data_IF_068438006240
#
_entry.id   IF_068438006240
#
_cell.length_a   1.000
_cell.length_b   1.000
_cell.length_c   1.000
_cell.angle_alpha   90.00
_cell.angle_beta   90.00
_cell.angle_gamma   90.00
#
_symmetry.space_group_name_H-M   'P 1'
#
loop_
_entity.id
_entity.type
_entity.pdbx_description
1 polymer ?
#
# COMPACT_ATOMS: atom_id res chain seq x y z
N UNK A 1 -26.75 22.09 10.13
CA UNK A 1 -26.31 21.98 8.25
C UNK A 1 -25.09 20.92 8.06
N UNK A 2 -25.32 20.05 7.24
CA UNK A 2 -24.20 19.45 6.70
C UNK A 2 -23.31 20.47 5.97
N UNK A 3 -22.14 19.67 5.80
CA UNK A 3 -21.17 20.14 5.41
C UNK A 3 -20.83 19.63 3.63
N UNK A 4 -20.06 19.82 2.70
CA UNK A 4 -19.79 19.38 1.59
C UNK A 4 -19.69 17.78 1.52
N UNK A 5 -18.71 17.43 2.27
CA UNK A 5 -17.74 16.02 2.55
C UNK A 5 -19.11 15.21 3.21
N UNK A 6 -19.98 15.26 4.23
CA UNK A 6 -21.34 15.12 4.75
C UNK A 6 -22.52 15.07 3.34
N UNK A 7 -22.45 16.06 2.91
CA UNK A 7 -23.57 15.47 1.69
C UNK A 7 -22.44 14.53 0.59
N UNK A 8 -21.84 14.46 0.39
CA UNK A 8 -21.07 13.74 -0.83
C UNK A 8 -21.16 12.33 -0.51
N UNK A 9 -20.88 11.71 1.00
CA UNK A 9 -20.56 10.34 1.84
C UNK A 9 -22.37 10.00 1.56
N UNK A 10 -23.36 10.76 1.07
CA UNK A 10 -24.58 9.84 0.97
C UNK A 10 -24.75 10.00 -0.69
N UNK A 11 -23.84 9.93 -1.38
CA UNK A 11 -24.22 9.41 -2.64
C UNK A 11 -23.04 8.42 -3.12
N UNK A 12 -21.85 8.77 -2.73
CA UNK A 12 -20.35 8.01 -3.15
C UNK A 12 -19.81 8.00 -2.06
N UNK A 13 -18.79 6.67 -2.12
CA UNK A 13 -17.98 6.02 -0.66
C UNK A 13 -16.62 7.15 -1.08
N UNK A 14 -16.47 7.47 0.33
CA UNK A 14 -15.26 8.78 0.23
C UNK A 14 -13.90 7.42 0.53
N UNK A 15 -12.84 8.04 -0.34
CA UNK A 15 -11.56 7.46 -0.06
C UNK A 15 -10.90 8.44 0.27
N UNK A 16 -9.46 8.32 0.79
CA UNK A 16 -8.13 9.31 1.43
C UNK A 16 -7.31 8.75 0.55
N UNK A 17 -7.01 9.71 -0.26
CA UNK A 17 -5.71 9.62 -0.98
C UNK A 17 -4.30 10.39 -0.29
N UNK A 18 -3.53 9.83 0.35
CA UNK A 18 -2.48 9.80 1.03
C UNK A 18 -1.51 9.07 1.45
N UNK A 19 -0.55 9.29 2.03
CA UNK A 19 0.26 8.75 3.06
C UNK A 19 0.49 9.24 4.31
N UNK A 20 0.03 10.00 4.58
CA UNK A 20 -0.02 11.21 6.11
C UNK A 20 -1.27 10.41 6.84
N UNK A 21 -0.73 9.14 7.91
CA UNK A 21 -1.49 8.28 8.95
C UNK A 21 -2.47 9.15 9.73
N UNK A 22 -1.94 10.43 10.16
CA UNK A 22 -2.96 11.26 10.99
C UNK A 22 -3.56 11.81 9.88
N UNK A 23 -3.87 11.84 9.23
CA UNK A 23 -4.85 12.74 8.09
C UNK A 23 -5.77 11.90 8.24
N UNK A 24 -5.27 10.77 7.35
CA UNK A 24 -6.13 9.96 7.33
C UNK A 24 -6.87 9.92 8.42
N UNK A 25 -6.61 9.11 9.74
CA UNK A 25 -7.45 9.18 10.98
C UNK A 25 -7.94 10.23 11.26
N UNK A 26 -7.87 11.37 10.90
CA UNK A 26 -8.97 12.49 11.38
C UNK A 26 -10.08 12.53 10.48
N UNK A 27 -9.97 12.11 8.89
CA UNK A 27 -11.18 11.80 8.17
C UNK A 27 -11.99 10.76 7.83
N UNK A 28 -11.64 10.03 8.45
CA UNK A 28 -12.31 9.07 8.82
C UNK A 28 -13.16 8.14 7.30
N UNK A 29 -12.22 8.00 6.36
CA UNK A 29 -12.74 7.55 4.82
C UNK A 29 -13.25 6.55 5.34
N UNK A 30 -13.85 5.90 4.07
CA UNK A 30 -14.32 4.25 4.07
C UNK A 30 -13.08 3.33 3.89
N UNK A 31 -11.79 3.70 2.69
CA UNK A 31 -10.99 2.86 1.86
C UNK A 31 -9.96 4.38 2.09
N UNK A 32 -8.82 3.82 1.81
CA UNK A 32 -7.76 5.18 1.52
C UNK A 32 -6.46 4.41 0.45
N UNK A 33 -6.00 5.52 0.17
CA UNK A 33 -5.27 4.63 -1.49
C UNK A 33 -3.69 5.70 -0.81
N UNK A 34 -2.63 5.06 -1.03
CA UNK A 34 -1.04 5.46 -1.06
C UNK A 34 -0.24 5.65 -2.27
N UNK A 35 0.35 5.78 -3.04
CA UNK A 35 1.36 5.77 -4.14
C UNK A 35 2.37 6.47 -3.85
N UNK A 36 3.76 5.50 -4.43
CA UNK A 36 5.15 5.99 -4.59
C UNK A 36 5.73 7.56 -3.97
N UNK A 37 4.59 8.09 -5.24
CA UNK A 37 5.06 9.79 -4.50
C UNK A 37 4.65 10.04 -3.07
N UNK A 38 2.88 9.74 -2.64
CA UNK A 38 2.60 9.63 -1.08
C UNK A 38 3.37 9.24 -0.14
N UNK A 39 3.82 8.32 -0.24
CA UNK A 39 4.71 7.40 0.85
C UNK A 39 5.85 8.26 0.95
N UNK A 40 6.64 9.14 -0.56
CA UNK A 40 8.07 9.44 -0.15
C UNK A 40 7.77 10.55 0.61
N UNK A 41 6.96 11.92 0.03
CA UNK A 41 6.11 12.70 0.93
C UNK A 41 5.74 12.30 2.38
N UNK A 42 5.06 11.24 2.89
CA UNK A 42 5.13 10.97 4.16
C UNK A 42 6.34 10.80 4.93
N UNK A 43 6.98 10.28 4.34
CA UNK A 43 8.86 9.50 5.02
C UNK A 43 9.31 10.68 5.42
N UNK A 44 8.85 11.79 5.12
CA UNK A 44 9.73 13.20 5.92
C UNK A 44 8.92 13.39 7.29
N UNK A 45 7.62 13.08 7.64
CA UNK A 45 7.11 13.06 9.09
C UNK A 45 7.79 12.42 9.74
N UNK A 46 7.68 12.76 10.96
CA UNK A 46 8.76 12.42 12.29
C UNK A 46 7.73 11.31 13.08
N UNK A 47 6.55 11.17 12.31
CA UNK A 47 5.91 9.84 12.91
C UNK A 47 6.13 8.74 12.40
N UNK A 48 7.05 9.02 10.90
CA UNK A 48 7.35 7.91 10.16
C UNK A 48 8.93 7.42 10.88
N UNK A 49 9.72 7.78 11.34
CA UNK A 49 11.09 7.71 11.51
C UNK A 49 10.74 6.03 12.48
N UNK A 50 9.94 5.79 13.45
CA UNK A 50 10.15 4.45 13.88
C UNK A 50 9.82 3.59 12.68
N UNK A 51 8.97 3.67 12.13
CA UNK A 51 8.25 2.61 10.29
C UNK A 51 9.77 2.31 9.71
N UNK A 52 10.32 3.26 9.36
CA UNK A 52 11.54 3.06 8.49
C UNK A 52 12.55 2.66 9.25
N UNK A 53 12.70 3.23 10.00
CA UNK A 53 13.40 2.34 11.25
C UNK A 53 13.57 0.86 11.80
N UNK A 54 12.09 0.56 11.58
CA UNK A 54 11.67 -0.53 12.13
C UNK A 54 11.64 -1.92 9.98
N UNK A 55 11.37 -1.08 9.47
CA UNK A 55 11.55 -1.65 8.12
C UNK A 55 13.09 -1.90 7.86
N UNK A 56 13.87 -0.90 8.17
CA UNK A 56 15.06 -0.95 7.67
C UNK A 56 15.80 -2.07 8.93
N UNK A 57 15.21 -2.35 9.70
CA UNK A 57 16.28 -3.20 10.84
C UNK A 57 15.43 -4.50 10.43
N UNK A 58 14.22 -4.85 9.99
CA UNK A 58 13.71 -6.29 9.23
C UNK A 58 14.24 -6.41 8.47
N UNK A 59 14.65 -5.43 6.92
CA UNK A 59 15.38 -6.08 6.05
C UNK A 59 16.74 -6.47 6.26
N UNK A 60 17.53 -5.90 6.55
CA UNK A 60 18.66 -6.44 7.28
C UNK A 60 19.15 -7.84 7.96
N UNK A 61 18.03 -8.11 8.76
CA UNK A 61 17.40 -9.53 9.04
C UNK A 61 17.40 -10.51 8.58
N UNK A 62 17.12 -10.00 6.95
CA UNK A 62 16.58 -10.68 5.38
C UNK A 62 17.61 -11.11 4.62
N UNK A 63 19.06 -10.64 4.94
CA UNK A 63 19.97 -10.96 3.79
C UNK A 63 20.78 -9.55 4.11
N UNK A 64 22.41 -10.81 3.84
CA UNK A 64 23.74 -9.65 4.12
C UNK A 64 23.85 -8.39 2.68
N UNK A 65 22.90 -9.29 1.59
CA UNK A 65 23.09 -7.82 0.40
C UNK A 65 22.54 -6.75 0.50
N UNK A 66 23.34 -5.18 0.35
CA UNK A 66 22.53 -4.12 0.31
C UNK A 66 21.44 -3.72 -0.42
N UNK A 67 21.74 -4.17 -1.74
CA UNK A 67 20.27 -3.82 -2.94
C UNK A 67 19.08 -5.09 -2.62
N UNK A 68 19.73 -5.95 -2.15
CA UNK A 68 18.31 -6.86 -2.05
C UNK A 68 17.74 -6.33 -0.06
N UNK A 69 18.20 -5.75 0.89
CA UNK A 69 17.74 -5.25 2.03
C UNK A 69 17.45 -3.77 2.06
N UNK A 70 17.67 -2.58 1.00
CA UNK A 70 16.85 -1.61 0.26
C UNK A 70 15.44 -2.12 -0.46
N UNK A 71 15.25 -2.91 -1.17
CA UNK A 71 14.34 -3.57 -2.16
C UNK A 71 13.18 -4.01 -0.80
N UNK A 72 14.28 -4.90 0.29
CA UNK A 72 13.10 -5.71 1.21
C UNK A 72 12.87 -4.37 2.16
N UNK A 73 13.16 -3.03 2.98
CA UNK A 73 13.06 -2.00 3.25
C UNK A 73 11.96 -1.23 2.73
N UNK A 74 11.71 -1.42 1.51
CA UNK A 74 10.97 -0.32 0.78
C UNK A 74 9.80 -1.30 0.97
N UNK A 75 9.45 -2.36 0.58
CA UNK A 75 8.35 -3.31 0.69
C UNK A 75 7.63 -3.22 1.95
N UNK A 76 8.23 -3.67 2.87
CA UNK A 76 8.18 -3.71 4.49
C UNK A 76 7.75 -2.10 4.93
N UNK A 77 8.14 -0.91 4.31
CA UNK A 77 8.03 0.00 4.99
C UNK A 77 6.17 0.22 4.11
N UNK A 78 5.81 0.24 2.71
CA UNK A 78 4.74 0.29 1.95
C UNK A 78 3.51 -0.75 2.78
N UNK A 79 4.23 -1.96 3.28
CA UNK A 79 3.36 -2.70 3.99
C UNK A 79 3.14 -1.74 5.09
N UNK A 80 3.77 -1.28 6.15
CA UNK A 80 3.83 -1.13 7.40
C UNK A 80 2.59 0.15 7.46
N UNK A 81 3.12 0.99 6.43
CA UNK A 81 1.86 2.32 6.38
C UNK A 81 0.89 1.51 6.02
N UNK A 82 0.31 1.27 5.14
CA UNK A 82 -0.90 0.40 5.18
C UNK A 82 -1.79 -0.52 6.37
N UNK A 83 -0.96 -0.99 7.11
CA UNK A 83 -1.10 -1.64 8.41
C UNK A 83 -1.71 -0.53 9.44
N UNK A 84 -0.80 0.66 9.69
CA UNK A 84 -1.16 1.44 10.16
C UNK A 84 -2.45 2.30 9.86
N UNK A 85 -2.54 2.29 8.70
CA UNK A 85 -3.92 3.11 7.97
C UNK A 85 -5.00 1.89 7.92
N UNK A 86 -4.95 0.73 8.29
CA UNK A 86 -6.11 0.10 8.22
C UNK A 86 -6.46 -0.47 9.84
N UNK A 87 -6.05 0.15 10.53
CA UNK A 87 -6.58 0.23 12.08
C UNK A 87 -7.53 1.49 12.40
N UNK A 88 -7.23 2.71 11.52
CA UNK A 88 -7.98 3.34 11.25
C UNK A 88 -9.45 4.11 10.67
N UNK A 89 -9.29 2.62 9.50
CA UNK A 89 -10.36 2.83 8.47
C UNK A 89 -11.10 1.35 8.01
N UNK A 90 -12.39 1.21 7.89
CA UNK A 90 -12.84 0.01 8.07
C UNK A 90 -12.85 -0.85 6.47
N UNK A 91 -12.53 -0.31 5.84
CA UNK A 91 -12.55 -0.86 4.44
C UNK A 91 -11.17 -1.36 3.77
N UNK A 92 -10.42 -1.00 2.81
CA UNK A 92 -9.55 -1.56 2.16
C UNK A 92 -8.23 0.03 2.15
N UNK A 93 -6.93 -0.28 1.63
CA UNK A 93 -5.54 0.14 1.36
C UNK A 93 -5.22 -0.48 0.15
N UNK A 94 -4.95 1.06 -0.70
CA UNK A 94 -4.73 0.92 -1.69
C UNK A 94 -2.79 0.68 -1.79
N UNK A 95 -2.05 -0.31 -2.19
CA UNK A 95 -0.31 -0.22 -2.14
C UNK A 95 0.16 -0.37 -3.47
N UNK A 96 0.80 0.39 -4.09
CA UNK A 96 1.06 0.51 -5.45
C UNK A 96 2.62 -0.80 -5.29
N UNK A 97 2.49 -1.51 -6.50
CA UNK A 97 3.86 -1.95 -6.80
C UNK A 97 5.41 -0.93 -7.64
N UNK A 98 6.11 -1.45 -7.74
CA UNK A 98 7.53 -0.34 -7.85
C UNK A 98 7.22 -0.33 -9.02
N UNK A 99 6.34 1.22 -10.14
CA UNK A 99 6.26 1.36 -11.24
C UNK A 99 7.40 1.12 -12.46
N UNK A 100 8.69 1.19 -12.17
CA UNK A 100 9.47 0.23 -12.79
C UNK A 100 9.14 -1.38 -13.26
N UNK A 101 8.55 -2.04 -12.61
CA UNK A 101 7.75 -3.05 -13.15
C UNK A 101 6.83 -3.25 -14.02
N UNK A 102 6.52 -1.54 -14.39
CA UNK A 102 4.93 -1.86 -15.11
C UNK A 102 5.16 -2.28 -16.91
N UNK A 103 6.33 -2.63 -17.29
CA UNK A 103 6.29 -3.71 -18.45
C UNK A 103 6.67 -4.22 -18.49
N UNK A 104 6.86 -5.35 -17.09
CA UNK A 104 7.04 -6.45 -16.88
C UNK A 104 6.05 -7.26 -16.36
N UNK A 105 5.03 -7.99 -16.54
CA UNK A 105 3.55 -9.09 -16.61
C UNK A 105 4.82 -9.80 -15.20
N UNK A 106 5.35 -10.60 -15.31
CA UNK A 106 5.98 -11.63 -14.40
C UNK A 106 6.48 -10.90 -12.91
N UNK A 107 7.29 -10.15 -13.61
CA UNK A 107 7.63 -9.11 -12.28
C UNK A 107 6.80 -8.51 -11.34
N UNK A 108 5.68 -7.82 -11.80
CA UNK A 108 4.83 -7.39 -11.71
C UNK A 108 4.04 -7.93 -9.98
N UNK A 109 3.56 -9.40 -11.00
CA UNK A 109 3.26 -10.33 -10.41
C UNK A 109 3.93 -11.17 -9.01
N UNK A 110 5.03 -10.94 -9.51
CA UNK A 110 5.75 -11.71 -8.28
C UNK A 110 5.77 -10.38 -7.22
N UNK A 111 5.92 -9.18 -7.28
CA UNK A 111 5.81 -8.01 -6.40
C UNK A 111 4.56 -8.03 -5.71
N UNK A 112 3.58 -8.33 -6.60
CA UNK A 112 2.01 -8.15 -5.68
C UNK A 112 2.15 -9.54 -4.91
N UNK A 113 2.22 -10.15 -5.39
CA UNK A 113 2.30 -11.42 -4.21
C UNK A 113 3.06 -11.46 -3.15
N UNK A 114 4.36 -10.84 -3.32
CA UNK A 114 5.64 -10.43 -2.06
C UNK A 114 4.36 -9.68 -1.16
N UNK A 115 4.19 -8.01 -1.91
CA UNK A 115 3.14 -7.04 -0.99
C UNK A 115 2.22 -8.00 0.07
N UNK A 116 1.42 -9.05 -0.91
CA UNK A 116 0.59 -9.71 0.06
C UNK A 116 0.96 -10.59 0.83
N UNK A 117 1.99 -11.31 0.68
CA UNK A 117 2.52 -12.02 1.44
C UNK A 117 3.19 -11.61 2.73
N UNK A 118 3.27 -10.08 2.64
CA UNK A 118 3.78 -9.32 3.85
C UNK A 118 2.95 -8.71 4.34
N UNK A 119 2.13 -8.39 4.26
CA UNK A 119 0.49 -8.10 4.39
C UNK A 119 -0.63 -9.26 5.27
N UNK A 120 -0.42 -10.57 4.76
CA UNK A 120 -0.49 -12.01 5.94
C UNK A 120 0.08 -11.77 6.33
N UNK A 121 1.64 -12.02 6.79
CA UNK A 121 2.05 -12.05 7.94
C UNK A 121 2.14 -11.17 9.06
N UNK A 122 1.68 -10.01 8.56
CA UNK A 122 1.14 -8.81 9.90
C UNK A 122 -0.37 -9.23 10.17
N UNK A 123 -1.03 -10.09 9.66
CA UNK A 123 -2.21 -10.59 9.81
C UNK A 123 -3.35 -9.46 9.35
N UNK A 124 -3.04 -9.05 8.38
CA UNK A 124 -4.34 -8.02 7.28
C UNK A 124 -4.39 -9.34 6.21
N UNK A 125 -5.65 -9.34 5.88
CA UNK A 125 -6.25 -10.69 4.51
C UNK A 125 -6.56 -9.98 3.81
N UNK A 126 -6.14 -10.72 2.56
CA UNK A 126 -6.79 -10.12 1.17
C UNK A 126 -7.58 -9.10 0.48
N UNK A 127 -8.53 -9.40 1.46
CA UNK A 127 -9.90 -8.70 1.21
C UNK A 127 -10.22 -7.05 1.50
N UNK A 128 -8.95 -6.42 2.54
CA UNK A 128 -8.90 -5.59 3.08
C UNK A 128 -7.25 -4.80 1.89
N UNK A 129 -6.94 -5.64 0.67
CA UNK A 129 -5.69 -4.39 0.06
C UNK A 129 -5.96 -4.69 -1.41
N UNK A 130 -5.80 -3.58 -1.57
CA UNK A 130 -5.65 -3.57 -3.59
C UNK A 130 -4.34 -3.20 -3.63
N UNK A 131 -3.84 -4.01 -4.30
CA UNK A 131 -2.44 -3.83 -5.45
C UNK A 131 -2.61 -2.88 -6.15
N UNK A 132 -2.47 -1.85 -6.04
CA UNK A 132 -1.81 -0.94 -7.44
C UNK A 132 -1.15 -0.91 -8.13
N UNK A 133 -1.85 -0.81 -9.64
CA UNK A 133 -0.56 -1.10 -10.91
C UNK A 133 -1.30 -0.38 -12.20
N UNK A 134 0.35 0.03 -12.67
CA UNK A 134 -0.01 0.98 -13.77
C UNK A 134 -0.97 0.15 -14.94
N UNK A 135 -1.95 0.83 -15.71
CA UNK A 135 -2.81 0.24 -16.58
C UNK A 135 -2.10 0.27 -17.80
N UNK A 136 -0.42 -0.50 -18.16
CA UNK A 136 0.25 -0.89 -19.28
C UNK A 136 -1.22 -2.08 -19.87
N UNK A 137 -0.37 -2.75 -20.60
CA UNK A 137 -1.18 -3.88 -21.21
C UNK A 137 -0.85 -4.79 -20.45
N UNK A 138 0.72 -5.02 -19.80
CA UNK A 138 1.24 -6.06 -19.17
C UNK A 138 0.89 -5.66 -17.85
N UNK A 139 0.57 -4.85 -17.22
CA UNK A 139 0.08 -4.28 -16.00
C UNK A 139 -1.72 -4.58 -16.19
N UNK A 140 -2.07 -4.72 -16.65
CA UNK A 140 -3.44 -5.33 -17.07
C UNK A 140 -3.53 -6.96 -16.90
N UNK A 141 -2.59 -7.36 -17.40
CA UNK A 141 -2.36 -8.71 -18.25
C UNK A 141 -1.76 -9.42 -16.79
N UNK A 142 -1.39 -8.70 -15.90
CA UNK A 142 -0.58 -9.37 -14.28
C UNK A 142 -1.78 -9.59 -13.17
N UNK A 143 -2.82 -7.95 -13.18
CA UNK A 143 -3.74 -7.69 -12.36
C UNK A 143 -4.90 -8.83 -13.07
N UNK A 144 -5.44 -9.29 -14.25
CA UNK A 144 -6.33 -10.87 -14.62
C UNK A 144 -5.63 -11.92 -14.10
N UNK A 145 -4.20 -12.15 -13.87
CA UNK A 145 -3.78 -13.52 -12.97
C UNK A 145 -3.94 -13.17 -11.64
N UNK A 146 -3.38 -11.95 -11.06
CA UNK A 146 -3.72 -11.89 -9.42
C UNK A 146 -5.32 -12.09 -9.08
N UNK A 147 -6.30 -11.63 -10.03
CA UNK A 147 -7.42 -11.70 -9.46
C UNK A 147 -8.12 -13.13 -9.09
N UNK A 148 -7.75 -14.08 -10.65
CA UNK A 148 -7.52 -15.11 -9.99
C UNK A 148 -7.25 -15.67 -9.17
N UNK A 149 -6.22 -15.35 -8.47
CA UNK A 149 -5.75 -16.07 -6.99
C UNK A 149 -6.30 -15.33 -6.07
N UNK A 150 -7.16 -13.94 -6.06
CA UNK A 150 -7.80 -13.83 -5.00
C UNK A 150 -6.73 -12.93 -4.41
N UNK A 151 -5.93 -11.72 -5.07
CA UNK A 151 -5.47 -10.60 -5.13
C UNK A 151 -6.05 -9.58 -5.95
N UNK A 152 -6.67 -8.73 -5.35
CA UNK A 152 -7.69 -7.93 -5.67
C UNK A 152 -6.51 -6.50 -6.27
N UNK A 153 -6.90 -6.02 -7.24
CA UNK A 153 -5.96 -5.20 -7.83
C UNK A 153 -6.83 -3.39 -8.22
#
# INVERSE_FOLDING_TARGET
MSNLLEQLKTMTTIVADSGDIAAIRQHRPEDATTNPSLLLKASGLPEYAPLIGAAIGAARAQSGEHDQQLHNAMDLLAVSVGVEVLKSIPGRISTEVDARLSFDTAATIAKARRLITLYNAAGVSNEHVLIKIAATWEGIRAAEVLEREGIHC
#
